data_IF_747062345155
#
_entry.id   IF_747062345155
#
_cell.length_a   1.000
_cell.length_b   1.000
_cell.length_c   1.000
_cell.angle_alpha   90.00
_cell.angle_beta   90.00
_cell.angle_gamma   90.00
#
_symmetry.space_group_name_H-M   'P 1'
#
loop_
_entity.id
_entity.type
_entity.pdbx_description
1 polymer ?
#
# COMPACT_ATOMS: atom_id res chain seq x y z
N UNK A 1 63.59 23.59 56.96
CA UNK A 1 62.95 24.93 56.24
C UNK A 1 63.20 25.02 55.06
N UNK A 2 62.07 24.00 54.09
CA UNK A 2 61.93 24.16 53.07
C UNK A 2 60.65 23.30 52.28
N UNK A 3 59.18 24.41 52.06
CA UNK A 3 58.16 23.60 51.70
C UNK A 3 58.28 23.56 50.06
N UNK A 4 58.23 22.12 49.74
CA UNK A 4 58.31 22.06 48.18
C UNK A 4 56.18 22.67 47.60
N UNK A 5 56.34 23.37 46.78
CA UNK A 5 54.83 23.49 46.31
C UNK A 5 54.34 22.35 45.19
N UNK A 6 53.26 22.04 45.38
CA UNK A 6 52.09 21.42 44.73
C UNK A 6 51.48 22.14 43.77
N UNK A 7 52.00 21.82 42.56
CA UNK A 7 51.39 22.36 41.02
C UNK A 7 50.62 21.34 41.19
N UNK A 8 48.90 21.81 40.77
CA UNK A 8 47.40 21.20 40.67
C UNK A 8 47.57 21.09 39.13
N UNK A 9 47.78 20.10 38.36
CA UNK A 9 47.41 19.71 37.01
C UNK A 9 45.96 19.56 36.66
N UNK A 10 45.61 20.29 35.81
CA UNK A 10 44.31 20.04 35.23
C UNK A 10 43.99 19.49 34.59
N UNK A 11 43.44 17.89 34.46
CA UNK A 11 43.57 17.43 33.21
C UNK A 11 42.09 17.32 32.75
N UNK A 12 42.32 18.07 31.62
CA UNK A 12 40.94 18.45 30.50
C UNK A 12 40.61 17.38 29.78
N UNK A 13 39.31 16.55 30.20
CA UNK A 13 39.13 15.80 29.57
C UNK A 13 37.90 16.05 28.54
N UNK A 14 38.50 15.64 27.11
CA UNK A 14 37.88 16.20 25.91
C UNK A 14 37.10 15.17 25.60
N UNK A 15 35.86 15.35 25.52
CA UNK A 15 34.43 14.59 25.17
C UNK A 15 34.18 15.04 23.81
N UNK A 16 34.95 14.17 23.07
CA UNK A 16 34.25 14.05 21.41
C UNK A 16 32.60 13.52 21.38
N UNK A 17 31.83 14.83 21.01
CA UNK A 17 30.48 14.38 21.10
C UNK A 17 30.75 13.62 19.32
N UNK A 18 30.88 12.21 19.26
CA UNK A 18 30.08 11.67 17.44
C UNK A 18 28.73 12.04 17.66
N UNK A 19 28.68 13.16 16.70
CA UNK A 19 27.86 13.22 15.86
C UNK A 19 27.31 12.00 14.78
N UNK A 20 26.28 11.08 15.04
CA UNK A 20 26.08 10.26 14.77
C UNK A 20 24.87 10.83 13.44
N UNK A 21 25.34 11.03 12.20
CA UNK A 21 24.29 10.95 10.79
C UNK A 21 23.78 9.67 10.83
N UNK A 22 22.50 9.50 11.65
CA UNK A 22 22.08 8.57 10.96
C UNK A 22 21.10 8.81 10.13
N UNK A 23 20.93 8.07 9.34
CA UNK A 23 20.42 8.48 7.63
C UNK A 23 19.39 8.59 8.12
N UNK A 24 18.17 9.21 7.40
CA UNK A 24 17.01 9.41 7.49
C UNK A 24 16.02 7.96 7.30
N UNK A 25 15.52 7.00 8.17
CA UNK A 25 14.82 6.70 7.46
C UNK A 25 13.93 6.80 6.50
N UNK A 26 13.75 5.74 5.28
CA UNK A 26 12.79 6.16 4.44
C UNK A 26 11.63 6.27 4.86
N UNK A 27 11.18 7.43 4.47
CA UNK A 27 9.62 7.93 4.67
C UNK A 27 8.88 7.05 4.23
N UNK A 28 8.55 6.11 4.62
CA UNK A 28 7.21 5.35 4.50
C UNK A 28 6.42 5.96 3.80
N UNK A 29 6.16 6.72 2.47
CA UNK A 29 5.41 7.13 1.68
C UNK A 29 3.40 5.90 2.12
N UNK A 30 3.24 6.81 3.21
CA UNK A 30 2.07 5.95 3.89
C UNK A 30 0.86 6.24 3.11
N UNK A 31 0.83 5.58 2.19
CA UNK A 31 -0.51 5.43 1.03
C UNK A 31 -1.27 4.27 1.75
N UNK A 32 -2.35 3.56 0.89
CA UNK A 32 -3.07 2.73 1.11
C UNK A 32 -3.93 1.75 -0.10
N UNK A 33 -4.41 1.24 0.15
CA UNK A 33 -4.95 0.39 -1.15
C UNK A 33 -6.22 -0.73 -0.21
N UNK A 34 -7.27 -0.17 -0.04
CA UNK A 34 -8.32 -0.81 0.65
C UNK A 34 -8.58 -2.44 -0.23
N UNK A 35 -8.12 -3.53 0.29
CA UNK A 35 -8.95 -5.17 -0.48
C UNK A 35 -10.31 -5.48 0.10
N UNK A 36 -11.19 -6.42 -0.41
CA UNK A 36 -12.14 -7.01 -0.59
C UNK A 36 -12.28 -8.39 -1.13
N UNK A 37 -12.87 -9.15 -0.68
CA UNK A 37 -13.49 -10.32 -1.49
C UNK A 37 -14.85 -10.37 -1.73
N UNK A 38 -15.31 -10.29 -2.40
CA UNK A 38 -16.75 -10.21 -2.98
C UNK A 38 -17.07 -10.96 -4.19
N UNK A 39 -18.37 -10.87 -4.62
CA UNK A 39 -18.80 -12.10 -6.20
C UNK A 39 -19.46 -10.78 -6.79
N UNK A 40 -19.65 -11.42 -8.04
CA UNK A 40 -20.82 -10.92 -9.21
C UNK A 40 -21.82 -10.64 -8.80
N UNK A 41 -22.75 -9.90 -8.99
CA UNK A 41 -24.29 -9.40 -9.28
C UNK A 41 -24.80 -9.16 -10.10
N UNK A 42 -26.43 -9.29 -10.03
CA UNK A 42 -27.16 -9.10 -11.27
C UNK A 42 -27.25 -7.49 -10.89
N UNK A 43 -27.49 -6.37 -11.81
CA UNK A 43 -27.44 -5.00 -12.00
C UNK A 43 -29.02 -4.74 -11.16
N UNK A 44 -28.94 -3.86 -10.22
CA UNK A 44 -30.42 -3.34 -9.51
C UNK A 44 -30.93 -4.88 -8.88
N UNK A 45 -30.28 -5.54 -8.43
CA UNK A 45 -30.62 -7.27 -7.92
C UNK A 45 -30.45 -6.38 -6.03
N UNK A 46 -29.60 -6.23 -6.29
CA UNK A 46 -29.03 -5.29 -4.34
C UNK A 46 -28.53 -4.05 -4.99
N UNK A 47 -29.00 -3.16 -3.72
CA UNK A 47 -28.61 -1.78 -3.86
C UNK A 47 -27.05 -1.54 -3.67
N UNK A 48 -26.26 -3.07 -3.18
CA UNK A 48 -24.79 -2.71 -2.82
C UNK A 48 -24.18 -3.28 -4.32
N UNK A 49 -25.02 -3.26 -5.09
CA UNK A 49 -24.29 -4.01 -6.87
C UNK A 49 -23.79 -2.78 -7.46
N UNK A 50 -22.53 -2.63 -7.46
CA UNK A 50 -22.24 -1.33 -8.41
C UNK A 50 -21.65 -2.35 -9.50
N UNK A 51 -21.40 -1.32 -10.87
CA UNK A 51 -20.60 -1.71 -11.91
C UNK A 51 -19.00 -1.01 -11.68
N UNK A 52 -18.44 -1.57 -11.60
CA UNK A 52 -16.98 -1.58 -11.48
C UNK A 52 -16.09 -2.28 -12.71
N UNK A 53 -15.28 -1.71 -13.63
CA UNK A 53 -14.55 -2.50 -14.74
C UNK A 53 -15.42 -3.27 -15.80
N UNK A 54 -16.36 -2.44 -16.19
CA UNK A 54 -17.74 -3.36 -16.60
C UNK A 54 -18.28 -4.36 -16.34
N UNK A 55 -18.27 -5.21 -14.99
CA UNK A 55 -19.01 -6.21 -14.43
C UNK A 55 -19.71 -5.69 -13.06
N UNK A 56 -20.57 -6.07 -12.76
CA UNK A 56 -21.63 -5.99 -11.60
C UNK A 56 -20.76 -6.59 -10.30
N UNK A 57 -20.56 -6.09 -9.12
CA UNK A 57 -19.92 -6.34 -8.15
C UNK A 57 -20.72 -6.14 -6.73
N UNK A 58 -20.85 -6.67 -6.00
CA UNK A 58 -21.31 -6.11 -4.81
C UNK A 58 -20.41 -5.66 -3.73
N UNK A 59 -20.58 -4.41 -3.35
CA UNK A 59 -19.58 -3.71 -2.47
C UNK A 59 -20.02 -3.13 -1.64
N UNK A 60 -19.28 -4.05 -0.25
CA UNK A 60 -19.48 -3.75 0.76
C UNK A 60 -18.95 -2.77 1.85
N UNK A 61 -18.66 -1.91 2.20
CA UNK A 61 -17.74 -0.71 2.34
C UNK A 61 -17.36 -1.15 4.20
N UNK A 62 -18.11 -2.06 4.59
CA UNK A 62 -17.52 -2.95 5.44
C UNK A 62 -16.13 -3.59 5.67
N UNK A 63 -16.66 -4.64 4.33
CA UNK A 63 -15.64 -5.51 4.45
C UNK A 63 -14.08 -5.16 3.50
N UNK A 64 -13.74 -4.32 3.57
CA UNK A 64 -12.57 -3.44 3.32
C UNK A 64 -11.96 -3.80 3.87
N UNK A 65 -10.23 -4.55 3.88
CA UNK A 65 -9.16 -3.79 4.65
C UNK A 65 -7.93 -3.34 4.07
N UNK A 66 -7.44 -2.45 4.37
CA UNK A 66 -6.50 -1.45 4.58
C UNK A 66 -5.49 -1.88 4.31
N UNK A 67 -4.68 -2.10 3.20
CA UNK A 67 -3.00 -2.75 2.86
C UNK A 67 -2.14 -1.98 2.60
N UNK A 68 -1.26 -1.22 3.57
CA UNK A 68 -0.33 -0.87 3.46
C UNK A 68 0.63 -0.64 2.35
N UNK A 69 1.08 0.82 2.07
CA UNK A 69 1.84 0.48 0.39
C UNK A 69 3.32 1.41 0.26
N UNK A 70 4.44 0.54 0.15
CA UNK A 70 5.59 1.06 0.33
C UNK A 70 5.61 1.76 -0.88
N UNK A 71 5.50 1.61 -1.93
CA UNK A 71 5.87 2.78 -3.34
C UNK A 71 4.48 2.48 -4.23
N UNK A 72 4.33 3.44 -5.09
CA UNK A 72 3.25 3.67 -5.99
C UNK A 72 3.75 4.40 -7.32
N UNK A 73 4.40 3.57 -8.63
CA UNK A 73 4.73 4.17 -9.90
C UNK A 73 3.86 4.42 -10.48
N UNK A 74 4.11 5.12 -11.99
CA UNK A 74 3.11 4.92 -12.93
C UNK A 74 3.69 4.83 -14.11
N UNK A 75 3.45 3.54 -14.83
CA UNK A 75 4.36 3.48 -16.11
C UNK A 75 3.46 3.19 -17.68
N UNK A 76 4.43 3.90 -18.64
CA UNK A 76 3.83 3.38 -19.85
C UNK A 76 3.46 4.99 -20.10
N UNK A 77 3.02 5.07 -21.27
CA UNK A 77 2.98 6.30 -22.15
C UNK A 77 1.14 6.64 -22.71
N UNK A 78 1.29 7.24 -22.94
CA UNK A 78 -0.39 7.80 -23.80
C UNK A 78 -1.57 7.22 -22.64
N UNK A 79 -2.56 6.16 -23.31
CA UNK A 79 -3.20 5.66 -23.01
C UNK A 79 -3.45 4.33 -22.02
N UNK A 80 -1.96 4.00 -22.37
CA UNK A 80 -1.51 2.29 -22.00
C UNK A 80 -0.28 2.56 -20.84
N UNK A 81 -1.27 3.44 -20.06
CA UNK A 81 -0.44 3.64 -18.79
C UNK A 81 -0.75 2.74 -17.08
N UNK A 82 0.14 2.19 -16.90
CA UNK A 82 -0.75 1.48 -15.62
C UNK A 82 -0.46 2.17 -14.05
N UNK A 83 -0.49 1.81 -13.12
CA UNK A 83 0.00 2.19 -11.97
C UNK A 83 0.18 0.50 -11.29
N UNK A 84 1.52 0.39 -11.10
CA UNK A 84 2.38 -0.54 -10.60
C UNK A 84 2.36 -0.15 -8.56
N UNK A 85 1.40 -0.99 -7.95
CA UNK A 85 1.46 -0.40 -6.56
C UNK A 85 2.47 -1.81 -5.91
N UNK A 86 3.20 -1.62 -5.06
CA UNK A 86 4.19 -2.30 -3.93
C UNK A 86 3.30 -2.09 -2.47
N UNK A 87 3.09 -2.97 -1.98
CA UNK A 87 2.74 -3.54 -1.06
C UNK A 87 4.35 -3.14 0.27
N UNK A 88 3.59 -2.92 1.27
CA UNK A 88 4.75 -3.22 2.69
C UNK A 88 4.54 -4.41 3.12
N UNK A 89 5.48 -4.96 4.06
CA UNK A 89 5.61 -6.05 4.78
C UNK A 89 3.68 -7.12 4.88
N UNK A 90 3.47 -6.14 6.04
CA UNK A 90 1.80 -6.38 6.36
C UNK A 90 1.03 -6.35 4.93
N UNK A 91 0.85 -5.17 4.50
CA UNK A 91 -0.02 -5.00 3.27
C UNK A 91 -0.01 -6.45 2.25
N UNK A 92 1.41 -6.42 1.86
CA UNK A 92 1.56 -7.93 1.01
C UNK A 92 1.13 -9.35 1.93
N UNK A 93 1.05 -9.40 2.78
CA UNK A 93 0.48 -10.84 3.59
C UNK A 93 -0.89 -10.56 3.39
N UNK A 94 -1.70 -8.97 3.52
CA UNK A 94 -3.20 -8.88 3.14
C UNK A 94 -3.19 -9.50 1.79
N UNK A 95 -2.32 -8.88 1.14
CA UNK A 95 -3.09 -9.04 -0.18
C UNK A 95 -3.04 -10.54 -0.97
N UNK A 96 -1.83 -11.65 -0.50
CA UNK A 96 -1.54 -13.03 -0.28
C UNK A 96 -2.59 -13.69 0.19
N UNK A 97 -3.58 -13.01 1.58
CA UNK A 97 -4.52 -13.99 2.07
C UNK A 97 -5.80 -13.56 1.46
N UNK A 98 -5.96 -12.01 0.76
CA UNK A 98 -6.81 -11.86 0.05
C UNK A 98 -7.02 -12.36 -1.54
N UNK A 99 -5.81 -12.80 -2.04
CA UNK A 99 -6.25 -13.05 -3.25
C UNK A 99 -6.08 -14.85 -3.00
N UNK A 100 -5.87 -15.49 -2.16
CA UNK A 100 -5.87 -16.62 -1.61
C UNK A 100 -7.45 -17.23 -1.70
N UNK A 101 -7.84 -15.95 -0.94
CA UNK A 101 -9.43 -16.07 -0.29
C UNK A 101 -10.50 -15.84 -1.38
N UNK A 102 -10.44 -14.83 -2.88
CA UNK A 102 -11.09 -15.24 -3.81
C UNK A 102 -11.10 -15.90 -4.23
N UNK A 103 -9.66 -16.59 -5.07
CA UNK A 103 -9.34 -18.04 -5.29
C UNK A 103 -10.19 -19.14 -5.19
N UNK A 104 -10.52 -19.36 -3.50
CA UNK A 104 -11.04 -20.40 -3.16
C UNK A 104 -12.38 -20.32 -3.43
N UNK A 105 -12.90 -19.13 -3.16
CA UNK A 105 -14.13 -18.73 -3.25
C UNK A 105 -15.10 -19.28 -4.05
N UNK A 106 -14.47 -19.15 -5.72
CA UNK A 106 -15.32 -19.92 -6.80
C UNK A 106 -15.06 -19.00 -8.19
N UNK A 107 -15.55 -18.76 -9.10
CA UNK A 107 -15.59 -18.39 -10.33
C UNK A 107 -16.35 -17.14 -10.38
N UNK A 108 -17.18 -16.75 -9.45
CA UNK A 108 -18.04 -15.37 -9.09
C UNK A 108 -17.18 -14.76 -8.26
N UNK A 109 -16.47 -14.77 -7.43
CA UNK A 109 -15.62 -14.34 -6.81
C UNK A 109 -14.83 -13.15 -7.16
N UNK A 110 -14.75 -12.02 -6.52
CA UNK A 110 -13.84 -10.69 -7.60
C UNK A 110 -12.87 -10.34 -5.89
N UNK A 111 -11.27 -9.90 -6.40
CA UNK A 111 -10.91 -9.06 -5.32
C UNK A 111 -11.07 -8.07 -5.67
N UNK A 112 -12.06 -6.87 -4.70
CA UNK A 112 -12.02 -5.87 -4.86
C UNK A 112 -10.83 -4.57 -4.80
N UNK A 113 -10.44 -3.81 -5.52
CA UNK A 113 -8.97 -3.01 -4.84
C UNK A 113 -9.28 -1.22 -4.86
N UNK A 114 -9.80 -1.19 -3.86
CA UNK A 114 -10.70 0.25 -3.18
C UNK A 114 -9.15 1.56 -3.32
N UNK A 115 -9.22 2.43 -3.87
CA UNK A 115 -8.31 3.63 -3.49
C UNK A 115 -8.82 5.04 -2.96
N UNK A 116 -9.15 5.01 -1.74
CA UNK A 116 -9.73 5.91 -0.79
C UNK A 116 -11.37 5.73 -1.16
N UNK A 117 -12.51 6.49 -1.48
CA UNK A 117 -13.85 5.82 -1.29
C UNK A 117 -14.37 5.28 -2.85
N UNK A 118 -13.48 4.91 -3.70
CA UNK A 118 -13.33 4.69 -4.97
C UNK A 118 -12.45 3.19 -5.43
N UNK A 119 -13.76 2.57 -5.62
CA UNK A 119 -13.19 0.81 -6.16
C UNK A 119 -12.86 1.21 -7.62
N UNK A 120 -11.44 0.74 -7.47
CA UNK A 120 -10.71 1.25 -8.89
C UNK A 120 -10.25 -0.48 -9.65
N UNK A 121 -10.51 -1.27 -9.08
CA UNK A 121 -10.74 -2.80 -9.66
C UNK A 121 -11.38 -3.88 -9.18
N UNK A 122 -11.98 -4.98 -9.82
CA UNK A 122 -12.49 -5.93 -9.74
C UNK A 122 -12.31 -7.12 -10.32
N UNK A 123 -11.10 -8.23 -9.50
CA UNK A 123 -10.98 -8.89 -10.77
C UNK A 123 -10.95 -10.53 -10.44
N UNK A 124 -11.08 -11.71 -11.19
CA UNK A 124 -10.85 -12.98 -11.05
C UNK A 124 -10.00 -13.31 -10.58
N UNK A 125 -9.93 -13.65 -9.55
CA UNK A 125 -8.53 -14.43 -8.93
C UNK A 125 -8.85 -16.06 -9.50
N UNK A 126 -7.80 -16.37 -10.14
CA UNK A 126 -7.99 -17.87 -10.51
C UNK A 126 -6.93 -18.85 -9.47
N UNK A 127 -6.01 -18.23 -9.08
CA UNK A 127 -4.82 -19.17 -7.67
C UNK A 127 -4.23 -17.87 -7.15
N UNK A 128 -4.06 -18.54 -5.72
CA UNK A 128 -3.08 -17.46 -4.43
C UNK A 128 -2.36 -16.73 -5.57
N UNK A 129 -1.52 -15.46 -5.14
CA UNK A 129 -0.64 -14.67 -5.52
C UNK A 129 -0.16 -14.40 -4.72
N UNK A 130 1.43 -15.23 -4.66
CA UNK A 130 2.74 -14.92 -3.78
C UNK A 130 3.80 -14.04 -4.33
N UNK A 131 2.61 -12.36 -4.23
CA UNK A 131 3.65 -11.55 -4.47
C UNK A 131 3.43 -10.27 -3.56
N UNK A 132 4.19 -9.30 -3.81
CA UNK A 132 4.09 -8.19 -3.50
C UNK A 132 3.74 -6.91 -3.67
N UNK A 133 3.01 -7.27 -4.88
CA UNK A 133 2.79 -5.94 -5.91
C UNK A 133 1.55 -6.35 -6.83
N UNK A 134 1.00 -5.20 -7.00
CA UNK A 134 -0.54 -5.45 -8.13
C UNK A 134 -0.55 -4.16 -8.97
N UNK A 135 0.02 -4.26 -10.39
CA UNK A 135 -0.55 -3.49 -11.69
C UNK A 135 -2.04 -3.04 -11.72
N UNK A 136 -2.03 -2.11 -11.72
CA UNK A 136 -3.70 -1.74 -12.02
C UNK A 136 -3.92 -0.92 -13.18
N UNK A 137 -4.66 -1.29 -13.64
CA UNK A 137 -5.12 -0.29 -14.94
C UNK A 137 -6.32 0.62 -14.96
N UNK A 138 -5.91 1.62 -14.59
CA UNK A 138 -7.22 2.70 -14.41
C UNK A 138 -8.21 2.88 -15.17
N UNK A 139 -8.31 2.41 -16.20
CA UNK A 139 -9.66 2.87 -17.48
C UNK A 139 -9.52 4.08 -17.50
N UNK A 140 -10.87 4.78 -17.06
CA UNK A 140 -11.36 5.86 -17.73
C UNK A 140 -10.82 6.77 -16.98
N UNK A 141 -9.89 6.57 -15.88
CA UNK A 141 -9.32 7.61 -14.92
C UNK A 141 -7.97 7.82 -15.46
N UNK A 142 -7.37 9.23 -14.83
CA UNK A 142 -5.94 9.33 -15.44
C UNK A 142 -5.38 8.53 -14.48
N UNK A 143 -4.02 7.74 -14.78
CA UNK A 143 -3.30 7.09 -13.87
C UNK A 143 -2.71 7.96 -12.47
N UNK A 144 -2.10 9.07 -13.07
CA UNK A 144 -1.34 9.82 -11.88
C UNK A 144 -2.46 10.46 -11.03
N UNK A 145 -3.38 10.54 -11.09
CA UNK A 145 -4.76 11.07 -10.32
C UNK A 145 -5.05 9.44 -9.52
N UNK A 146 -5.02 8.49 -10.05
CA UNK A 146 -4.82 7.22 -9.46
C UNK A 146 -3.81 7.10 -7.99
N UNK A 147 -2.76 7.17 -9.05
CA UNK A 147 -1.78 7.00 -8.04
C UNK A 147 -1.49 7.92 -6.63
N UNK A 148 -2.19 9.19 -6.88
CA UNK A 148 -1.86 9.92 -5.91
C UNK A 148 -3.07 9.82 -4.98
N UNK A 149 -4.21 9.32 -5.54
CA UNK A 149 -5.33 8.60 -4.47
C UNK A 149 -4.81 7.53 -3.51
N UNK A 150 -4.31 6.25 -4.22
CA UNK A 150 -3.32 5.53 -3.12
C UNK A 150 -2.28 6.01 -2.37
N UNK A 151 -1.10 7.23 -2.74
CA UNK A 151 -0.58 7.78 -1.80
C UNK A 151 -0.75 8.58 -0.75
N UNK A 152 -2.43 9.35 -1.09
CA UNK A 152 -3.03 10.04 0.14
C UNK A 152 -3.43 9.19 0.78
N UNK A 153 -4.13 8.04 0.62
CA UNK A 153 -5.44 7.65 1.02
C UNK A 153 -4.66 6.41 2.67
#
# INVERSE_FOLDING_TARGET
MNRPHVTAGAAGVLLLALAGCTPPAPEATGGGLDLAVSSVCEAGADPQCTAVGGQDVLVDPAAFTRAGVASVEVFGTGDARTVDVRFDEDGAALFQDATAEAAGAGPDARLLLRAGDVVVSAVAVMQAIEGDSVQILPGDEDARALADRIRAG
#
